data_IF_756590618392
#
_entry.id   IF_756590618392
#
_cell.length_a   1.000
_cell.length_b   1.000
_cell.length_c   1.000
_cell.angle_alpha   90.00
_cell.angle_beta   90.00
_cell.angle_gamma   90.00
#
_symmetry.space_group_name_H-M   'P 1'
#
loop_
_entity.id
_entity.type
_entity.pdbx_description
1 polymer ?
#
# COMPACT_ATOMS: atom_id res chain seq x y z
N UNK A 1 -22.53 38.90 -65.80
CA UNK A 1 -21.84 37.70 -66.50
C UNK A 1 -20.88 37.54 -66.26
N UNK A 2 -20.60 36.25 -64.96
CA UNK A 2 -20.13 35.05 -65.33
C UNK A 2 -18.51 35.04 -66.15
N UNK A 3 -17.45 34.74 -65.25
CA UNK A 3 -17.61 32.97 -65.05
C UNK A 3 -15.69 33.50 -64.55
N UNK A 4 -15.48 32.62 -63.77
CA UNK A 4 -14.35 31.72 -63.50
C UNK A 4 -12.68 32.60 -63.13
N UNK A 5 -11.76 31.78 -62.83
CA UNK A 5 -11.76 31.11 -61.18
C UNK A 5 -10.09 31.30 -61.23
N UNK A 6 -9.48 31.01 -59.56
CA UNK A 6 -8.48 30.38 -59.30
C UNK A 6 -7.05 30.77 -59.96
N UNK A 7 -6.26 31.16 -59.22
CA UNK A 7 -5.32 30.56 -58.49
C UNK A 7 -4.16 29.61 -59.62
N UNK A 8 -2.75 29.78 -59.59
CA UNK A 8 -1.67 30.02 -58.24
C UNK A 8 -0.35 30.24 -59.22
N UNK A 9 0.52 30.38 -58.23
CA UNK A 9 2.01 30.34 -58.68
C UNK A 9 2.80 31.05 -57.73
N UNK A 10 2.77 30.81 -56.79
CA UNK A 10 4.26 30.58 -55.56
C UNK A 10 4.91 29.44 -54.91
N UNK A 11 5.49 28.94 -55.93
CA UNK A 11 6.49 27.90 -55.60
C UNK A 11 6.70 27.81 -54.19
N UNK A 12 6.28 26.64 -53.22
CA UNK A 12 6.79 26.82 -52.18
C UNK A 12 7.49 25.26 -51.55
N UNK A 13 8.58 25.34 -51.71
CA UNK A 13 9.57 23.96 -52.02
C UNK A 13 8.86 23.13 -50.74
N UNK A 14 8.71 21.94 -51.35
CA UNK A 14 9.49 20.38 -50.31
C UNK A 14 8.47 19.56 -49.16
N UNK A 15 7.73 18.72 -49.58
CA UNK A 15 6.71 18.02 -48.38
C UNK A 15 7.79 17.30 -47.74
N UNK A 16 6.69 15.96 -47.01
CA UNK A 16 5.24 15.47 -47.45
C UNK A 16 4.94 16.11 -45.87
N UNK A 17 3.25 16.44 -45.87
CA UNK A 17 2.55 16.45 -45.09
C UNK A 17 1.88 15.07 -45.25
N UNK A 18 2.05 14.79 -44.03
CA UNK A 18 0.85 13.71 -43.21
C UNK A 18 1.64 12.79 -42.75
N UNK A 19 2.43 12.88 -41.76
CA UNK A 19 2.15 11.74 -40.48
C UNK A 19 2.77 13.12 -39.35
N UNK A 20 1.73 12.83 -38.42
CA UNK A 20 2.15 14.06 -37.25
C UNK A 20 0.57 14.59 -36.36
N UNK A 21 -0.55 14.10 -37.34
CA UNK A 21 -1.96 14.94 -36.68
C UNK A 21 -2.12 13.68 -35.25
N UNK A 22 -0.61 13.97 -34.13
CA UNK A 22 -0.70 13.57 -33.06
C UNK A 22 -0.97 14.80 -32.44
N UNK A 23 -1.57 15.29 -31.81
CA UNK A 23 -1.77 16.43 -30.71
C UNK A 23 -0.50 16.64 -29.79
N UNK A 24 0.16 17.63 -29.94
CA UNK A 24 1.46 17.78 -28.69
C UNK A 24 1.46 16.82 -27.83
N UNK A 25 2.48 16.19 -27.86
CA UNK A 25 2.54 15.19 -26.68
C UNK A 25 2.46 16.09 -25.49
N UNK A 26 1.94 16.00 -24.56
CA UNK A 26 1.78 17.33 -23.29
C UNK A 26 2.11 16.54 -22.10
N UNK A 27 3.37 16.68 -21.97
CA UNK A 27 4.21 15.04 -20.73
C UNK A 27 3.21 15.81 -19.54
N UNK A 28 2.15 16.59 -19.47
CA UNK A 28 1.01 16.78 -18.06
C UNK A 28 0.28 15.98 -18.23
N UNK A 29 -0.38 15.51 -19.43
CA UNK A 29 -1.49 14.24 -19.77
C UNK A 29 -0.99 12.90 -19.08
N UNK A 30 0.82 12.63 -19.12
CA UNK A 30 0.84 11.55 -18.65
C UNK A 30 1.05 11.41 -16.91
N UNK A 31 1.42 12.96 -16.36
CA UNK A 31 1.28 12.97 -15.17
C UNK A 31 -0.23 13.06 -14.47
N UNK A 32 -0.96 13.41 -15.33
CA UNK A 32 -2.58 13.31 -14.78
C UNK A 32 -2.93 11.52 -14.33
N UNK A 33 -1.67 11.04 -14.92
CA UNK A 33 -1.97 9.26 -14.27
C UNK A 33 -1.18 8.96 -13.10
N UNK A 34 -0.84 10.07 -12.08
CA UNK A 34 0.61 9.76 -11.36
C UNK A 34 -0.58 9.92 -9.98
N UNK A 35 -0.67 8.51 -9.45
CA UNK A 35 -0.87 8.73 -7.65
C UNK A 35 -2.23 8.87 -7.92
N UNK A 36 -3.15 7.71 -7.93
CA UNK A 36 -3.57 6.78 -7.35
C UNK A 36 -2.70 5.59 -6.62
N UNK A 37 -1.78 6.41 -5.92
CA UNK A 37 -1.68 5.41 -4.84
C UNK A 37 -2.23 5.10 -3.86
N UNK A 38 -2.68 3.35 -3.85
CA UNK A 38 -3.73 3.49 -2.81
C UNK A 38 -2.73 3.40 -1.51
N UNK A 39 -2.45 4.52 -0.86
CA UNK A 39 -1.89 4.99 0.44
C UNK A 39 -2.55 3.88 1.69
N UNK A 40 -1.61 2.90 2.30
CA UNK A 40 -2.54 2.51 3.47
C UNK A 40 -3.08 3.48 4.63
N UNK A 41 -4.16 3.49 4.07
CA UNK A 41 -5.29 4.50 4.81
C UNK A 41 -5.57 4.18 5.76
N UNK A 42 -5.78 2.87 6.72
CA UNK A 42 -6.00 2.50 7.73
C UNK A 42 -4.60 2.41 8.41
N UNK A 43 -3.68 3.04 7.86
CA UNK A 43 -2.16 3.19 9.05
C UNK A 43 -2.32 3.53 10.14
N UNK A 44 -3.25 4.59 10.88
CA UNK A 44 -3.34 4.95 11.71
C UNK A 44 -4.33 4.39 12.89
N UNK A 45 -4.99 3.69 12.27
CA UNK A 45 -5.55 2.84 12.92
C UNK A 45 -5.31 1.52 13.71
N UNK A 46 -4.83 0.72 12.64
CA UNK A 46 -3.74 -0.44 13.04
C UNK A 46 -2.99 -0.06 13.75
N UNK A 47 -1.99 0.91 14.05
CA UNK A 47 -1.27 1.56 14.92
C UNK A 47 -1.84 1.64 15.86
N UNK A 48 -2.78 2.37 15.87
CA UNK A 48 -3.53 2.57 17.07
C UNK A 48 -3.78 1.31 18.13
N UNK A 49 -4.58 0.31 17.14
CA UNK A 49 -4.98 -1.20 17.62
C UNK A 49 -4.22 -2.05 17.78
N UNK A 50 -2.64 -1.52 17.13
CA UNK A 50 -1.44 -2.68 17.57
C UNK A 50 -0.99 -1.79 19.13
N UNK A 51 -0.64 -0.92 19.09
CA UNK A 51 -0.53 0.24 20.38
C UNK A 51 -1.16 -0.67 21.71
N UNK A 52 -2.70 -0.71 21.27
CA UNK A 52 -3.59 -1.60 22.37
C UNK A 52 -3.61 -3.05 22.57
N UNK A 53 -3.40 -3.52 21.80
CA UNK A 53 -3.36 -4.86 21.89
C UNK A 53 -1.60 -5.22 22.47
N UNK A 54 -0.64 -4.27 22.74
CA UNK A 54 0.40 -4.93 23.33
C UNK A 54 0.29 -4.56 24.61
N UNK A 55 -0.92 -3.58 25.31
CA UNK A 55 -1.32 -3.86 26.49
C UNK A 55 -1.56 -4.43 27.40
N UNK A 56 -1.09 -5.17 28.76
CA UNK A 56 -1.40 -6.09 29.22
C UNK A 56 -3.02 -6.48 29.86
N UNK A 57 -3.62 -4.77 30.53
CA UNK A 57 -4.84 -4.75 30.85
C UNK A 57 -5.91 -4.55 29.87
N UNK A 58 -5.66 -5.10 28.80
CA UNK A 58 -7.03 -5.13 27.59
C UNK A 58 -7.90 -6.81 27.39
N UNK A 59 -8.82 -6.34 27.66
CA UNK A 59 -9.64 -7.54 27.60
C UNK A 59 -9.13 -8.76 26.42
N UNK A 60 -9.56 -9.96 26.95
CA UNK A 60 -9.04 -10.81 26.17
C UNK A 60 -10.05 -10.92 24.71
N UNK A 61 -11.32 -10.55 25.04
CA UNK A 61 -12.49 -10.32 23.98
C UNK A 61 -11.88 -9.00 22.86
N UNK A 62 -11.75 -7.95 23.56
CA UNK A 62 -11.51 -6.89 22.71
C UNK A 62 -9.52 -7.24 22.31
N UNK A 63 -9.18 -7.57 22.52
CA UNK A 63 -7.74 -7.97 21.94
C UNK A 63 -7.72 -8.89 21.07
N UNK A 64 -8.70 -10.07 21.21
CA UNK A 64 -8.85 -10.52 20.06
C UNK A 64 -9.69 -9.62 18.67
N UNK A 65 -10.60 -8.99 18.94
CA UNK A 65 -11.32 -8.42 18.21
C UNK A 65 -10.53 -6.98 16.89
N UNK A 66 -9.46 -6.71 18.02
CA UNK A 66 -8.63 -5.82 17.71
C UNK A 66 -7.61 -6.22 16.50
N UNK A 67 -7.30 -7.59 17.09
CA UNK A 67 -6.41 -8.35 16.38
C UNK A 67 -6.94 -9.20 15.23
N UNK A 68 -8.23 -8.95 14.83
CA UNK A 68 -9.10 -10.33 13.87
C UNK A 68 -9.03 -8.76 12.87
N UNK A 69 -9.31 -7.46 13.50
CA UNK A 69 -9.54 -6.31 12.78
C UNK A 69 -8.23 -6.30 11.68
N UNK A 70 -7.13 -6.33 12.37
CA UNK A 70 -5.97 -5.27 12.25
C UNK A 70 -5.21 -6.43 11.00
N UNK A 71 -5.48 -8.11 11.24
CA UNK A 71 -5.33 -9.06 10.09
C UNK A 71 -6.31 -9.13 8.78
N UNK A 72 -7.35 -8.78 9.41
CA UNK A 72 -8.42 -8.19 8.47
C UNK A 72 -7.90 -7.00 6.96
N UNK A 73 -7.54 -6.20 7.84
CA UNK A 73 -6.47 -4.82 7.38
C UNK A 73 -5.64 -5.64 6.71
N UNK A 74 -4.92 -6.19 7.31
CA UNK A 74 -3.48 -6.74 5.76
C UNK A 74 -3.58 -7.65 5.11
N UNK A 75 -4.69 -8.28 4.89
CA UNK A 75 -5.14 -9.21 4.13
C UNK A 75 -6.06 -8.92 2.66
N UNK A 76 -6.02 -7.09 3.11
CA UNK A 76 -6.44 -6.36 1.88
C UNK A 76 -5.58 -6.00 1.22
N UNK A 77 -4.53 -5.83 1.83
CA UNK A 77 -2.98 -5.59 0.92
C UNK A 77 -2.03 -6.62 0.60
N UNK A 78 -2.30 -7.73 0.48
CA UNK A 78 -2.45 -9.24 0.33
C UNK A 78 -1.69 -9.07 -1.05
N UNK A 79 -2.09 -8.57 -2.13
CA UNK A 79 -1.91 -8.27 -3.01
C UNK A 79 -1.03 -7.20 -3.85
N UNK A 80 -1.13 -5.95 -3.04
CA UNK A 80 0.13 -4.93 -2.82
C UNK A 80 0.65 -5.00 -1.80
N UNK A 81 1.36 -5.32 -1.40
CA UNK A 81 2.32 -5.45 -0.13
C UNK A 81 3.67 -4.10 0.24
N UNK A 82 3.59 -4.17 -0.85
CA UNK A 82 4.74 -2.96 -1.09
C UNK A 82 4.03 -1.30 -0.56
N UNK A 83 2.63 -1.36 -0.61
CA UNK A 83 1.97 -0.10 0.54
C UNK A 83 2.01 -0.46 1.98
N UNK A 84 2.33 -1.63 2.63
CA UNK A 84 2.53 -1.75 3.72
C UNK A 84 4.05 -1.45 4.20
N UNK A 85 4.84 -1.62 3.09
CA UNK A 85 6.56 -1.45 3.18
C UNK A 85 6.89 -0.50 4.27
N UNK A 86 6.37 1.08 4.14
CA UNK A 86 6.81 2.44 4.95
C UNK A 86 6.47 2.38 5.94
N UNK A 87 5.23 1.25 6.67
CA UNK A 87 4.82 1.56 7.95
C UNK A 87 5.11 -0.04 8.28
N UNK A 88 5.81 -0.99 8.04
CA UNK A 88 6.39 -2.44 8.65
C UNK A 88 6.96 -2.42 9.63
N UNK A 89 8.21 -1.63 9.53
CA UNK A 89 9.24 -1.52 10.70
C UNK A 89 8.83 -0.77 11.87
N UNK A 90 7.91 0.13 12.10
CA UNK A 90 7.18 0.62 13.40
C UNK A 90 6.29 -0.62 13.52
N UNK A 91 5.09 -1.37 12.56
CA UNK A 91 4.28 -2.64 13.01
C UNK A 91 4.87 -3.53 13.68
N UNK A 92 6.12 -3.93 13.20
CA UNK A 92 7.15 -5.31 13.43
C UNK A 92 7.45 -4.78 14.99
N UNK A 93 7.97 -3.51 15.18
CA UNK A 93 8.65 -2.83 15.95
C UNK A 93 7.82 -2.97 17.63
N UNK A 94 6.53 -2.83 16.94
CA UNK A 94 5.20 -3.02 17.99
C UNK A 94 5.29 -3.88 18.84
N UNK A 95 5.12 -5.26 18.11
CA UNK A 95 4.79 -6.46 18.24
C UNK A 95 5.85 -7.14 18.69
N UNK A 96 7.40 -6.96 17.96
CA UNK A 96 8.11 -7.72 18.45
C UNK A 96 8.55 -7.19 20.17
N UNK A 97 8.71 -5.76 20.14
CA UNK A 97 8.93 -5.20 21.19
C UNK A 97 8.55 -5.50 22.56
N UNK A 98 6.64 -5.71 22.22
CA UNK A 98 5.85 -6.47 23.36
C UNK A 98 5.99 -7.96 23.60
N UNK A 99 6.23 -8.77 22.83
CA UNK A 99 6.86 -10.02 22.58
C UNK A 99 8.10 -10.19 23.15
N UNK A 100 9.00 -9.51 22.86
CA UNK A 100 10.58 -9.55 23.56
C UNK A 100 10.48 -9.27 25.45
N UNK A 101 9.62 -7.82 25.57
CA UNK A 101 9.36 -7.48 26.73
C UNK A 101 8.96 -8.74 27.57
N UNK A 102 7.72 -9.77 27.05
CA UNK A 102 6.93 -10.81 27.53
C UNK A 102 7.97 -11.64 28.03
N UNK A 103 8.77 -12.13 26.93
CA UNK A 103 9.51 -13.13 27.41
C UNK A 103 10.79 -13.35 28.41
N UNK A 104 11.13 -12.12 28.10
CA UNK A 104 12.33 -11.95 29.15
C UNK A 104 11.76 -11.32 30.88
N UNK A 105 10.10 -11.36 30.50
CA UNK A 105 9.70 -11.80 32.13
C UNK A 105 9.70 -12.94 32.79
N UNK A 106 10.13 -13.05 33.98
CA UNK A 106 9.83 -14.08 34.71
C UNK A 106 8.68 -15.09 34.32
N UNK A 107 7.30 -14.17 34.18
CA UNK A 107 5.94 -15.08 33.90
C UNK A 107 5.49 -13.92 32.23
N UNK A 108 5.81 -14.89 31.40
CA UNK A 108 5.35 -14.14 30.30
C UNK A 108 4.07 -14.05 29.65
N UNK A 109 3.39 -15.18 30.86
CA UNK A 109 1.89 -14.71 30.30
C UNK A 109 1.22 -13.84 31.54
N UNK A 110 1.71 -13.44 32.45
CA UNK A 110 1.71 -12.78 33.42
C UNK A 110 2.09 -10.96 32.93
N UNK A 111 3.06 -11.09 32.32
CA UNK A 111 3.42 -9.69 31.03
C UNK A 111 2.58 -9.32 30.11
N UNK A 112 2.29 -10.79 29.37
CA UNK A 112 1.07 -10.54 28.64
C UNK A 112 0.50 -11.75 28.24
N UNK A 113 -0.69 -11.25 28.69
CA UNK A 113 -2.01 -12.60 28.95
C UNK A 113 -2.25 -13.21 27.49
N UNK A 114 -1.88 -12.40 26.39
CA UNK A 114 -2.71 -12.35 25.15
C UNK A 114 -1.22 -12.58 24.32
N UNK A 115 0.35 -12.91 24.80
CA UNK A 115 1.07 -12.92 23.94
C UNK A 115 1.09 -14.08 22.65
N UNK A 116 0.17 -15.17 22.50
CA UNK A 116 -0.46 -16.30 21.78
C UNK A 116 -1.02 -15.39 20.31
N UNK A 117 -2.13 -14.34 20.91
CA UNK A 117 -3.00 -13.53 19.46
C UNK A 117 -1.94 -12.36 18.83
N UNK A 118 -0.94 -11.68 19.65
CA UNK A 118 0.29 -10.98 19.43
C UNK A 118 1.02 -11.73 18.83
N UNK A 119 2.00 -12.96 18.59
CA UNK A 119 2.22 -13.71 17.81
C UNK A 119 1.95 -14.14 16.72
N UNK A 120 0.66 -14.50 16.75
CA UNK A 120 -0.55 -15.11 15.51
C UNK A 120 -0.46 -14.04 14.81
N UNK A 121 -0.68 -12.32 14.89
CA UNK A 121 -0.87 -11.02 14.64
C UNK A 121 0.45 -11.21 14.19
N UNK A 122 1.69 -11.43 14.40
CA UNK A 122 2.93 -10.39 14.07
C UNK A 122 3.17 -11.94 12.79
N UNK A 123 2.82 -13.04 12.94
CA UNK A 123 3.01 -14.75 11.71
C UNK A 123 2.22 -13.99 10.69
N UNK A 124 1.10 -13.62 10.33
CA UNK A 124 0.34 -12.97 9.45
C UNK A 124 0.63 -11.76 8.96
N UNK A 125 1.52 -11.43 9.65
CA UNK A 125 2.11 -10.09 8.87
C UNK A 125 3.35 -10.30 8.35
N UNK A 126 3.81 -11.07 8.56
CA UNK A 126 5.40 -12.01 7.72
C UNK A 126 4.85 -12.60 6.64
N UNK A 127 3.56 -13.13 6.64
CA UNK A 127 2.80 -14.06 5.20
C UNK A 127 2.26 -12.82 4.55
N UNK A 128 2.09 -11.63 4.97
CA UNK A 128 0.85 -10.90 3.90
C UNK A 128 2.43 -10.61 3.06
N UNK A 129 3.48 -10.21 3.76
CA UNK A 129 5.09 -9.83 3.04
C UNK A 129 5.60 -11.03 2.33
N UNK A 130 5.29 -12.33 2.26
CA UNK A 130 5.66 -13.16 1.90
C UNK A 130 5.25 -13.83 0.81
N UNK A 131 4.09 -13.17 0.56
CA UNK A 131 3.03 -14.24 -0.13
C UNK A 131 3.51 -13.76 -1.60
N UNK A 132 3.99 -12.75 -1.85
CA UNK A 132 4.79 -12.27 -3.44
C UNK A 132 5.80 -12.80 -3.85
N UNK A 133 6.68 -13.09 -3.06
CA UNK A 133 7.83 -14.28 -3.26
C UNK A 133 7.92 -15.27 -3.88
N UNK A 134 6.44 -16.20 -3.90
CA UNK A 134 6.40 -18.03 -3.88
C UNK A 134 5.51 -17.66 -5.12
N UNK A 135 5.25 -16.86 -5.65
CA UNK A 135 3.95 -16.87 -7.11
C UNK A 135 5.09 -16.73 -8.30
N UNK A 136 6.56 -16.13 -8.08
CA UNK A 136 6.98 -16.06 -9.70
C UNK A 136 7.81 -17.48 -9.20
N UNK A 137 6.83 -18.86 -10.18
CA UNK A 137 7.50 -20.30 -10.66
C UNK A 137 6.99 -19.81 -12.13
#
# INVERSE_FOLDING_TARGET
MENIADNDERTVAQGPDEWWDLGEWNPDVEDAAVNRREFFTESEEVLRMLGRVVVPDLSMQDCRADCDRIRGVWLQYQEQPGLLDPFMEQMVGILIGAVRTAVWSPSPLEALPNLHLVSSTLYVLMMVRGYKKLSRV
#
